data_IF_228753540607
#
_entry.id   IF_228753540607
#
_cell.length_a   1.000
_cell.length_b   1.000
_cell.length_c   1.000
_cell.angle_alpha   90.00
_cell.angle_beta   90.00
_cell.angle_gamma   90.00
#
_symmetry.space_group_name_H-M   'P 1'
#
loop_
_entity.id
_entity.type
_entity.pdbx_description
1 polymer ?
#
# COMPACT_ATOMS: atom_id res chain seq x y z
N UNK A 1 -15.50 -1.17 19.74
CA UNK A 1 -16.95 -1.66 19.02
C UNK A 1 -16.74 -2.06 18.01
N UNK A 2 -17.15 -3.33 17.93
CA UNK A 2 -16.77 -4.51 17.12
C UNK A 2 -16.82 -3.94 15.40
N UNK A 3 -15.02 -4.28 14.80
CA UNK A 3 -15.34 -4.02 13.48
C UNK A 3 -16.28 -4.48 12.35
N UNK A 4 -16.83 -3.65 11.55
CA UNK A 4 -17.60 -4.64 10.46
C UNK A 4 -17.13 -5.39 9.68
N UNK A 5 -17.98 -6.42 9.12
CA UNK A 5 -17.39 -8.08 8.04
C UNK A 5 -17.08 -7.24 7.15
N UNK A 6 -17.27 -6.01 6.65
CA UNK A 6 -16.58 -5.92 5.69
C UNK A 6 -15.27 -5.23 5.64
N UNK A 7 -14.91 -4.07 6.91
CA UNK A 7 -13.85 -3.68 7.51
C UNK A 7 -13.15 -4.65 8.07
N UNK A 8 -13.33 -5.92 8.64
CA UNK A 8 -12.53 -6.72 8.92
C UNK A 8 -11.32 -7.41 7.54
N UNK A 9 -12.57 -7.53 6.40
CA UNK A 9 -11.87 -8.18 5.28
C UNK A 9 -11.10 -7.40 4.50
N UNK A 10 -11.17 -5.71 4.55
CA UNK A 10 -10.16 -5.18 3.79
C UNK A 10 -9.10 -4.81 4.60
N UNK A 11 -9.02 -5.52 5.58
CA UNK A 11 -7.86 -5.58 6.90
C UNK A 11 -7.04 -6.83 6.39
N UNK A 12 -7.89 -7.98 6.75
CA UNK A 12 -7.19 -9.42 6.73
C UNK A 12 -6.44 -9.34 5.22
N UNK A 13 -6.69 -8.71 4.02
CA UNK A 13 -6.63 -8.53 2.42
C UNK A 13 -5.46 -8.01 2.22
N UNK A 14 -4.47 -7.23 2.95
CA UNK A 14 -3.48 -6.21 3.19
C UNK A 14 -2.63 -7.06 3.71
N UNK A 15 -0.99 -7.64 2.94
CA UNK A 15 -0.16 -8.30 3.87
C UNK A 15 0.57 -7.13 4.68
N UNK A 16 0.85 -7.26 5.88
CA UNK A 16 1.24 -6.72 7.10
C UNK A 16 3.23 -6.78 6.93
N UNK A 17 3.28 -7.01 6.24
CA UNK A 17 4.98 -7.56 5.94
C UNK A 17 5.58 -6.36 4.95
N UNK A 18 6.77 -6.04 4.62
CA UNK A 18 7.39 -4.92 4.30
C UNK A 18 7.73 -5.58 2.52
N UNK A 19 7.49 -4.99 1.53
CA UNK A 19 7.44 -5.46 0.29
C UNK A 19 8.80 -5.34 -0.23
N UNK A 20 9.91 -5.79 -0.06
CA UNK A 20 11.17 -6.05 -0.56
C UNK A 20 11.76 -6.61 -1.60
N UNK A 21 12.26 -5.90 -2.27
CA UNK A 21 12.40 -6.45 -3.89
C UNK A 21 11.66 -7.77 -4.34
N UNK A 22 10.38 -7.86 -4.15
CA UNK A 22 9.16 -8.16 -4.97
C UNK A 22 8.87 -9.39 -3.73
N UNK A 23 9.75 -9.40 -3.06
CA UNK A 23 9.09 -10.63 -1.85
C UNK A 23 8.42 -9.73 -0.57
N UNK A 24 7.76 -10.44 0.06
CA UNK A 24 6.81 -9.94 1.35
C UNK A 24 7.86 -10.25 2.45
N UNK A 25 8.22 -9.51 3.50
CA UNK A 25 9.06 -10.30 4.64
C UNK A 25 9.03 -9.50 6.30
N UNK A 26 8.98 -9.73 7.22
CA UNK A 26 8.91 -9.40 8.32
C UNK A 26 10.13 -8.41 8.37
N UNK A 27 10.28 -7.13 9.28
CA UNK A 27 10.97 -6.52 9.56
C UNK A 27 12.25 -7.32 10.41
N UNK A 28 13.66 -6.45 9.91
CA UNK A 28 14.61 -7.08 10.51
C UNK A 28 14.65 -6.92 12.06
N UNK A 29 15.23 -8.13 13.09
CA UNK A 29 15.18 -8.22 14.16
C UNK A 29 12.97 -8.45 14.67
N UNK A 30 12.48 -8.73 13.94
CA UNK A 30 10.71 -8.69 13.77
C UNK A 30 10.09 -7.52 14.28
N UNK A 31 10.23 -6.39 14.08
CA UNK A 31 9.48 -5.56 15.01
C UNK A 31 8.06 -4.90 14.35
N UNK A 32 7.08 -4.35 15.04
CA UNK A 32 5.67 -4.52 14.44
C UNK A 32 5.03 -3.06 15.25
N UNK A 33 4.83 -2.23 14.53
CA UNK A 33 4.22 -1.66 14.57
C UNK A 33 2.45 -1.30 14.82
N UNK A 34 1.60 -0.96 16.08
CA UNK A 34 0.37 -0.97 15.90
C UNK A 34 -0.31 0.35 15.15
N UNK A 35 -1.33 -0.28 14.00
CA UNK A 35 -2.19 0.56 13.17
C UNK A 35 -3.81 0.74 13.78
N UNK A 36 -3.67 1.61 14.80
CA UNK A 36 -5.15 2.35 15.21
C UNK A 36 -6.21 2.93 14.76
N UNK A 37 -7.31 2.57 15.17
CA UNK A 37 -8.69 3.56 14.42
C UNK A 37 -8.33 4.62 15.03
N UNK A 38 -8.43 6.20 14.30
CA UNK A 38 -8.54 6.71 14.52
C UNK A 38 -9.75 7.29 15.50
N UNK A 39 -10.74 7.44 15.01
CA UNK A 39 -12.71 6.84 15.68
C UNK A 39 -12.55 6.11 16.46
N UNK A 40 -12.02 5.63 17.11
CA UNK A 40 -12.68 4.59 18.37
C UNK A 40 -11.20 4.49 19.20
N UNK A 41 -10.09 4.57 19.06
CA UNK A 41 -8.12 4.34 19.45
C UNK A 41 -8.27 2.63 19.22
N UNK A 42 -9.14 1.89 19.13
CA UNK A 42 -8.85 0.58 19.09
C UNK A 42 -7.69 -0.31 18.26
N UNK A 43 -6.84 -0.57 18.59
CA UNK A 43 -6.00 -1.42 17.29
C UNK A 43 -6.74 -2.25 16.07
N UNK A 44 -6.34 -1.36 14.56
CA UNK A 44 -6.91 -2.69 13.84
C UNK A 44 -6.26 -3.82 12.98
N UNK A 45 -5.01 -3.84 13.43
CA UNK A 45 -3.66 -4.95 13.05
C UNK A 45 -2.28 -4.44 13.75
N UNK A 46 -1.25 -5.16 13.58
CA UNK A 46 0.01 -4.70 13.47
C UNK A 46 0.64 -4.75 12.11
N UNK A 47 1.40 -4.02 11.89
CA UNK A 47 2.55 -3.86 10.56
C UNK A 47 4.08 -3.90 10.74
N UNK A 48 4.57 -4.66 10.12
CA UNK A 48 6.21 -4.44 10.08
C UNK A 48 6.46 -2.90 10.32
N UNK A 49 7.28 -2.81 11.03
CA UNK A 49 8.13 -1.58 11.83
C UNK A 49 9.66 -1.96 11.19
N UNK A 50 10.13 -1.49 10.23
CA UNK A 50 11.24 -1.00 9.49
C UNK A 50 12.24 -0.68 10.51
N UNK A 51 13.56 -1.22 9.86
CA UNK A 51 14.76 -0.70 10.17
C UNK A 51 15.30 0.12 9.61
N UNK A 52 16.97 0.42 9.85
CA UNK A 52 17.47 0.92 9.24
C UNK A 52 18.15 -0.10 7.58
N UNK A 53 18.47 -1.28 8.40
CA UNK A 53 19.13 -2.74 7.93
C UNK A 53 17.59 -2.48 6.48
N UNK A 54 16.52 -2.82 6.60
CA UNK A 54 15.64 -3.14 6.18
C UNK A 54 15.76 -2.12 4.76
N UNK A 55 15.73 -0.44 5.47
CA UNK A 55 16.23 0.60 4.69
C UNK A 55 16.87 0.24 3.14
N UNK A 56 17.98 0.01 3.43
CA UNK A 56 19.77 -0.45 2.94
C UNK A 56 18.93 -1.16 1.91
N UNK A 57 18.54 -2.98 2.18
CA UNK A 57 18.18 -3.59 1.65
C UNK A 57 16.99 -3.05 0.51
N UNK A 58 16.20 -2.38 1.02
CA UNK A 58 15.31 -1.76 -0.29
C UNK A 58 15.81 -0.63 -1.03
N UNK A 59 16.49 -0.24 -0.82
CA UNK A 59 17.74 0.61 -1.52
C UNK A 59 18.43 -0.09 -2.45
N UNK A 60 19.27 -1.18 -1.76
CA UNK A 60 19.99 -2.34 -3.05
C UNK A 60 19.12 -2.82 -4.01
N UNK A 61 18.37 -3.07 -3.52
CA UNK A 61 17.15 -4.00 -4.69
C UNK A 61 16.66 -3.21 -5.32
N UNK A 62 16.52 -1.99 -4.99
CA UNK A 62 16.02 -0.61 -6.26
C UNK A 62 17.08 -0.01 -7.04
N UNK A 63 18.49 0.07 -6.83
CA UNK A 63 19.77 0.16 -7.40
C UNK A 63 19.65 -0.96 -8.37
N UNK A 64 19.73 -2.36 -8.05
CA UNK A 64 19.87 -3.37 -9.03
C UNK A 64 18.82 -3.54 -9.82
N UNK A 65 17.37 -3.20 -9.73
CA UNK A 65 16.64 -3.01 -10.65
C UNK A 65 16.97 -2.06 -11.84
N UNK A 66 16.85 -0.87 -11.01
CA UNK A 66 17.35 0.47 -12.10
C UNK A 66 17.97 0.30 -12.76
N UNK A 67 18.52 -0.66 -13.21
CA UNK A 67 19.27 -0.53 -14.99
C UNK A 67 18.03 -1.10 -16.50
N UNK A 68 17.61 -2.09 -15.20
CA UNK A 68 16.78 -2.75 -16.33
C UNK A 68 15.54 -1.86 -16.32
N UNK A 69 15.09 -1.31 -15.43
CA UNK A 69 13.90 -0.47 -15.81
C UNK A 69 13.92 0.78 -16.24
N UNK A 70 15.30 1.36 -16.64
CA UNK A 70 15.52 2.24 -17.50
C UNK A 70 15.70 1.91 -18.98
N UNK A 71 15.62 0.90 -18.98
CA UNK A 71 15.73 -0.10 -20.46
C UNK A 71 15.04 -0.05 -21.23
N UNK A 72 13.79 -0.04 -20.43
CA UNK A 72 12.23 -0.24 -21.00
C UNK A 72 12.18 0.63 -21.88
N UNK A 73 11.55 0.32 -23.10
CA UNK A 73 11.19 1.37 -24.10
C UNK A 73 10.31 2.24 -23.02
N UNK A 74 9.60 3.51 -23.65
CA UNK A 74 8.63 4.35 -23.18
C UNK A 74 7.25 3.84 -23.19
N UNK A 75 6.87 3.41 -24.57
CA UNK A 75 5.70 3.19 -24.33
C UNK A 75 5.26 1.69 -23.67
N UNK A 76 6.64 0.72 -23.14
CA UNK A 76 6.24 -0.53 -21.84
C UNK A 76 5.80 0.12 -20.88
N UNK A 77 6.43 1.39 -20.58
CA UNK A 77 6.46 1.52 -19.39
C UNK A 77 5.32 2.40 -18.75
N UNK A 78 4.56 2.95 -20.26
CA UNK A 78 2.93 3.55 -19.99
C UNK A 78 2.15 2.65 -20.01
N UNK A 79 2.01 1.65 -20.98
CA UNK A 79 1.64 0.20 -20.71
C UNK A 79 1.42 -0.34 -18.70
N UNK A 80 2.27 -0.01 -18.31
CA UNK A 80 2.15 -0.89 -16.67
C UNK A 80 2.03 0.21 -16.15
N UNK A 81 2.04 2.07 -16.15
CA UNK A 81 1.57 2.64 -15.43
C UNK A 81 0.04 2.66 -15.98
N UNK A 82 -0.78 2.04 -16.97
CA UNK A 82 -1.86 2.25 -17.16
C UNK A 82 -2.37 0.91 -17.16
N UNK A 83 -2.07 -0.54 -16.80
CA UNK A 83 -2.47 -1.41 -15.85
C UNK A 83 -2.46 -0.90 -14.25
N UNK A 84 -1.65 -0.06 -13.78
CA UNK A 84 -1.57 0.36 -12.11
C UNK A 84 -2.92 1.14 -12.13
N UNK A 85 -3.38 1.71 -13.22
CA UNK A 85 -4.29 3.31 -12.82
C UNK A 85 -6.01 2.42 -12.96
N UNK A 86 -5.80 1.25 -13.88
CA UNK A 86 -6.77 0.01 -14.11
C UNK A 86 -7.42 -0.38 -12.67
N UNK A 87 -5.86 -1.40 -12.28
CA UNK A 87 -6.02 -1.82 -10.94
C UNK A 87 -6.34 -1.05 -9.70
N UNK A 88 -5.78 0.33 -9.48
CA UNK A 88 -6.87 1.27 -8.60
C UNK A 88 -7.90 1.38 -9.01
N UNK A 89 -8.37 1.73 -10.12
CA UNK A 89 -9.70 2.16 -10.18
C UNK A 89 -10.96 1.15 -9.98
N UNK A 90 -10.55 -0.62 -10.29
CA UNK A 90 -10.88 -1.25 -9.99
C UNK A 90 -11.18 -1.66 -8.55
N UNK A 91 -10.81 -1.16 -7.64
CA UNK A 91 -10.49 -1.67 -6.11
C UNK A 91 -10.99 -0.20 -5.87
N UNK A 92 -11.00 0.80 -6.29
CA UNK A 92 -11.58 2.20 -5.38
C UNK A 92 -12.07 2.35 -4.07
N UNK A 93 -13.56 1.54 -4.35
CA UNK A 93 -14.25 1.09 -2.50
C UNK A 93 -13.61 0.17 -1.97
N UNK A 94 -12.70 -0.90 -1.77
CA UNK A 94 -11.39 -1.06 -0.75
C UNK A 94 -10.98 -0.39 -0.44
N UNK A 95 -10.20 0.00 -1.22
CA UNK A 95 -8.87 1.18 -1.31
C UNK A 95 -9.61 2.38 -0.30
N UNK A 96 -10.54 3.23 -0.74
CA UNK A 96 -11.43 4.26 0.36
C UNK A 96 -11.83 3.28 1.77
N UNK A 97 -12.11 2.13 2.05
CA UNK A 97 -12.21 2.00 2.99
C UNK A 97 -11.12 1.51 3.83
N UNK A 98 -10.31 1.15 3.43
CA UNK A 98 -8.88 0.65 3.80
C UNK A 98 -8.67 2.30 4.44
N UNK A 99 -8.26 3.05 3.37
CA UNK A 99 -7.87 4.67 4.07
C UNK A 99 -8.26 5.32 5.13
N UNK A 100 -9.63 5.31 5.01
CA UNK A 100 -10.13 5.09 6.23
C UNK A 100 -10.33 4.63 7.46
N UNK A 101 -10.47 3.45 7.66
CA UNK A 101 -9.95 3.10 8.92
C UNK A 101 -8.60 3.68 9.33
N UNK A 102 -8.00 3.56 8.24
CA UNK A 102 -5.76 3.89 8.91
C UNK A 102 -6.11 5.49 9.62
N UNK A 103 -6.90 6.26 8.49
CA UNK A 103 -6.75 8.03 8.50
C UNK A 103 -8.38 8.31 9.35
N UNK A 104 -8.69 8.08 9.45
CA UNK A 104 -10.40 8.28 10.33
C UNK A 104 -10.83 9.52 9.47
N UNK A 105 -10.59 9.79 8.01
CA UNK A 105 -11.42 10.38 7.02
C UNK A 105 -12.47 10.15 6.58
N UNK A 106 -13.19 10.85 6.32
CA UNK A 106 -14.85 10.00 5.93
C UNK A 106 -14.89 9.45 4.62
N UNK A 107 -15.06 8.19 4.15
CA UNK A 107 -14.99 7.57 2.85
C UNK A 107 -14.79 8.28 1.72
N UNK A 108 -16.17 9.04 1.80
CA UNK A 108 -16.50 9.74 0.77
C UNK A 108 -15.28 10.74 -0.07
N UNK A 109 -14.12 11.04 1.02
CA UNK A 109 -13.35 11.74 0.65
C UNK A 109 -11.95 11.15 0.57
N UNK A 110 -12.04 10.25 0.64
CA UNK A 110 -10.75 8.87 0.92
C UNK A 110 -11.09 8.32 -0.80
N UNK A 111 -12.35 8.02 -1.27
CA UNK A 111 -12.92 7.82 -2.62
C UNK A 111 -12.10 9.02 -3.53
N UNK A 112 -12.30 10.09 -2.74
CA UNK A 112 -12.38 11.36 -4.22
C UNK A 112 -10.68 11.23 -4.46
N UNK A 113 -9.69 10.82 -3.24
CA UNK A 113 -8.17 10.81 -3.13
C UNK A 113 -7.46 9.43 -3.39
N UNK A 114 -8.45 8.37 -4.07
CA UNK A 114 -7.86 7.31 -4.86
C UNK A 114 -8.52 7.51 -6.11
N UNK A 115 -9.45 8.16 -6.36
CA UNK A 115 -9.88 8.73 -7.64
C UNK A 115 -8.27 9.40 -8.49
N UNK A 116 -8.35 10.80 -7.24
CA UNK A 116 -7.84 11.69 -7.76
C UNK A 116 -6.10 10.95 -7.73
N UNK A 117 -5.59 10.24 -7.00
CA UNK A 117 -4.07 9.39 -7.13
C UNK A 117 -4.18 8.83 -8.24
N UNK A 118 -4.90 7.98 -8.55
CA UNK A 118 -5.22 7.21 -10.14
C UNK A 118 -4.85 7.90 -11.39
N UNK A 119 -5.28 9.18 -11.37
CA UNK A 119 -4.71 9.97 -12.45
C UNK A 119 -3.56 10.34 -12.51
N UNK A 120 -2.43 9.90 -11.58
CA UNK A 120 -1.03 10.16 -12.01
C UNK A 120 -0.52 9.44 -12.44
N UNK A 121 -1.51 8.04 -12.64
CA UNK A 121 -0.88 6.88 -13.47
C UNK A 121 -1.15 6.55 -14.88
N UNK A 122 -2.11 6.95 -15.89
CA UNK A 122 -2.78 7.07 -16.95
C UNK A 122 -2.11 8.02 -17.65
N UNK A 123 -0.93 7.64 -18.00
CA UNK A 123 0.14 8.41 -18.91
C UNK A 123 0.28 6.78 -20.20
#
# INVERSE_FOLDING_TARGET
>A
MVVSTPEAQVIESVPKQLLLGGEWRDAAEGGTLPVEDPSTGEVLCEVADARPDDALEALSAAAAAQPEWAAHPPRERGEILRRAFEALSQRTDELALLMTLEMGKPVKESKAEIVYAAEFLRW
#
